data_IF_928754033617
#
_entry.id   IF_928754033617
#
_cell.length_a   1.000
_cell.length_b   1.000
_cell.length_c   1.000
_cell.angle_alpha   90.00
_cell.angle_beta   90.00
_cell.angle_gamma   90.00
#
_symmetry.space_group_name_H-M   'P 1'
#
loop_
_entity.id
_entity.type
_entity.pdbx_description
1 polymer ?
#
# COMPACT_ATOMS: atom_id res chain seq x y z
N UNK A 1 20.31 -2.72 -10.14
CA UNK A 1 20.55 -3.30 -9.11
C UNK A 1 19.61 -1.61 -8.41
N UNK A 2 18.35 -1.25 -8.25
CA UNK A 2 17.67 -0.75 -7.99
C UNK A 2 16.38 -0.14 -8.49
N UNK A 3 15.65 -1.21 -8.48
CA UNK A 3 14.33 -1.11 -8.56
C UNK A 3 13.09 -0.42 -7.79
N UNK A 4 13.72 0.00 -6.82
CA UNK A 4 13.04 0.13 -5.51
C UNK A 4 12.51 1.19 -5.13
N UNK A 5 12.14 2.46 -6.65
CA UNK A 5 11.38 4.08 -6.68
C UNK A 5 9.97 3.77 -6.20
N UNK A 6 9.10 2.33 -6.89
CA UNK A 6 7.47 2.84 -6.47
C UNK A 6 7.33 2.35 -4.99
N UNK A 7 8.04 0.88 -4.62
CA UNK A 7 7.65 0.86 -3.62
C UNK A 7 8.49 1.58 -2.35
N UNK A 8 9.54 2.16 -2.69
CA UNK A 8 9.68 3.00 -1.55
C UNK A 8 9.03 4.41 -1.25
N UNK A 9 8.56 4.46 -2.72
CA UNK A 9 8.05 6.06 -2.86
C UNK A 9 6.23 5.82 -1.78
N UNK A 10 5.63 4.64 -2.08
CA UNK A 10 4.51 4.22 -1.48
C UNK A 10 5.06 4.40 0.25
N UNK A 11 6.58 3.78 0.95
CA UNK A 11 6.58 3.44 2.27
C UNK A 11 6.55 4.85 2.82
N UNK A 12 7.63 5.58 2.00
CA UNK A 12 7.82 6.90 2.37
C UNK A 12 6.37 7.60 2.79
N UNK A 13 5.50 7.65 1.74
CA UNK A 13 3.84 8.32 1.71
C UNK A 13 3.26 8.00 2.91
N UNK A 14 3.57 6.60 3.12
CA UNK A 14 2.67 6.43 4.44
C UNK A 14 3.53 6.43 5.23
N UNK A 15 4.35 6.12 5.66
CA UNK A 15 5.33 7.16 7.00
C UNK A 15 5.10 8.54 7.30
N UNK A 16 5.08 9.52 5.93
CA UNK A 16 4.83 11.24 6.29
C UNK A 16 3.25 11.36 6.39
N UNK A 17 2.65 10.04 5.92
CA UNK A 17 0.81 10.28 6.65
C UNK A 17 0.26 9.90 7.90
N UNK A 18 1.49 9.01 8.41
CA UNK A 18 1.07 8.57 9.78
C UNK A 18 0.91 6.93 10.01
N UNK A 19 1.10 6.70 8.83
CA UNK A 19 0.29 5.09 8.82
C UNK A 19 1.80 4.22 9.33
N UNK A 20 1.29 2.83 10.06
CA UNK A 20 1.84 2.23 10.07
C UNK A 20 2.03 1.37 9.47
N UNK A 21 3.70 0.69 8.62
CA UNK A 21 4.13 0.42 8.04
C UNK A 21 4.42 -1.44 7.87
N UNK A 22 4.22 -1.92 7.64
CA UNK A 22 4.53 -3.57 7.85
C UNK A 22 4.81 -4.40 6.60
N UNK A 23 5.97 -4.89 6.13
CA UNK A 23 6.75 -5.53 5.51
C UNK A 23 6.55 -7.30 5.31
N UNK A 24 6.09 -7.54 4.73
CA UNK A 24 5.87 -9.20 4.50
C UNK A 24 6.02 -10.06 3.13
N UNK A 25 7.41 -10.42 2.37
CA UNK A 25 7.65 -10.90 1.55
C UNK A 25 7.31 -9.86 0.16
N UNK A 26 6.28 -10.19 -0.78
CA UNK A 26 6.38 -9.27 -1.65
C UNK A 26 4.75 -8.13 -0.95
N UNK A 27 4.46 -8.45 -0.02
CA UNK A 27 3.22 -7.72 0.58
C UNK A 27 3.07 -6.76 1.24
N UNK A 28 2.90 -5.46 1.19
CA UNK A 28 3.29 -4.48 2.15
C UNK A 28 1.64 -3.84 3.13
N UNK A 29 2.14 -4.13 4.07
CA UNK A 29 0.10 -3.51 5.12
C UNK A 29 0.54 -2.39 5.58
N UNK A 30 -0.36 -1.02 5.38
CA UNK A 30 -0.76 0.23 5.65
C UNK A 30 -1.68 -0.01 7.03
N UNK A 31 -1.44 0.12 8.16
CA UNK A 31 -2.43 0.27 9.44
C UNK A 31 -2.64 2.15 9.68
N UNK A 32 -3.93 2.48 9.65
CA UNK A 32 -4.16 3.97 10.13
C UNK A 32 -5.28 3.56 10.61
N UNK A 33 -5.58 3.08 12.29
CA UNK A 33 -7.04 3.62 13.09
C UNK A 33 -7.82 1.80 12.47
N UNK A 34 -8.57 2.19 12.16
CA UNK A 34 -10.00 1.29 11.60
C UNK A 34 -9.56 1.42 10.01
N UNK A 35 -9.13 2.09 9.34
CA UNK A 35 -8.72 1.91 7.80
C UNK A 35 -7.13 0.99 7.91
N UNK A 36 -7.18 -0.07 6.40
CA UNK A 36 -6.04 -0.67 6.62
C UNK A 36 -5.92 -0.86 4.90
N UNK A 37 -4.70 -0.52 4.46
CA UNK A 37 -4.08 -0.98 2.76
C UNK A 37 -3.47 -2.50 2.86
N UNK A 38 -3.60 -3.42 2.07
CA UNK A 38 -2.45 -4.41 1.97
C UNK A 38 -2.40 -4.17 0.35
N UNK A 39 -1.25 -4.12 -0.03
CA UNK A 39 -0.30 -4.02 -1.24
C UNK A 39 0.05 -5.52 -1.56
N UNK A 40 -0.45 -6.18 -3.10
CA UNK A 40 0.72 -7.12 -3.45
C UNK A 40 1.57 -6.87 -3.95
N UNK A 41 2.66 -6.93 -4.20
CA UNK A 41 3.94 -6.65 -5.39
C UNK A 41 3.87 -7.38 -6.82
N UNK A 42 4.16 -7.09 -7.64
CA UNK A 42 4.57 -7.41 -8.77
C UNK A 42 5.86 -7.31 -8.80
N UNK A 43 7.32 -7.49 -8.21
CA UNK A 43 8.57 -7.30 -8.98
C UNK A 43 8.11 -5.90 -7.75
N UNK A 44 9.47 -5.12 -7.83
CA UNK A 44 9.37 -3.67 -7.02
C UNK A 44 8.71 -2.48 -8.05
N UNK A 45 8.16 -2.27 -8.99
CA UNK A 45 7.47 -1.26 -10.03
C UNK A 45 6.58 -1.77 -9.89
N UNK A 46 5.65 -2.65 -9.92
CA UNK A 46 4.38 -2.91 -10.41
C UNK A 46 3.57 -3.34 -8.83
N UNK A 47 2.31 -3.56 -8.73
CA UNK A 47 1.72 -4.49 -8.20
C UNK A 47 0.50 -5.50 -8.90
N UNK A 48 0.55 -6.38 -8.06
CA UNK A 48 -0.32 -7.75 -8.35
C UNK A 48 -2.25 -7.49 -8.07
N UNK A 49 -2.02 -6.07 -7.33
CA UNK A 49 -3.44 -5.75 -6.69
C UNK A 49 -3.04 -4.93 -5.56
N UNK A 50 -3.86 -3.86 -4.81
CA UNK A 50 -3.96 -3.81 -3.62
C UNK A 50 -5.65 -3.31 -3.03
N UNK A 51 -5.51 -3.34 -1.39
CA UNK A 51 -6.80 -3.79 -0.82
C UNK A 51 -7.61 -2.80 0.15
N UNK A 52 -8.18 -1.58 0.02
CA UNK A 52 -8.38 -0.82 0.86
C UNK A 52 -9.68 -1.92 1.77
N UNK A 53 -9.46 -1.87 3.22
CA UNK A 53 -10.84 -2.15 4.27
C UNK A 53 -11.02 -1.37 5.05
N UNK A 54 -12.12 -0.76 5.20
CA UNK A 54 -12.33 -0.07 6.10
C UNK A 54 -12.86 -1.29 7.44
N UNK A 55 -12.36 -0.72 8.69
CA UNK A 55 -13.23 -1.41 10.07
C UNK A 55 -14.04 -3.30 9.29
N UNK A 56 -12.13 -4.37 8.68
CA UNK A 56 -12.26 -5.35 8.43
C UNK A 56 -13.03 -5.50 7.23
N UNK A 57 -13.93 -5.10 6.66
CA UNK A 57 -14.94 -4.93 5.21
C UNK A 57 -13.69 -4.37 4.31
N UNK A 58 -13.71 -5.24 3.22
CA UNK A 58 -13.09 -4.88 2.45
C UNK A 58 -14.06 -3.16 1.75
N UNK A 59 -13.50 -2.44 1.51
CA UNK A 59 -14.18 -1.14 0.51
C UNK A 59 -14.06 -0.95 -0.70
N UNK A 60 -12.70 -1.58 -1.53
CA UNK A 60 -12.05 -1.52 -2.67
C UNK A 60 -10.87 -2.49 -3.22
N UNK A 61 -10.71 -2.71 -4.03
CA UNK A 61 -9.66 -3.56 -4.72
C UNK A 61 -9.31 -2.94 -6.03
N UNK A 62 -8.43 -2.51 -6.15
CA UNK A 62 -7.49 -2.09 -7.27
C UNK A 62 -6.20 -2.88 -7.61
N UNK A 63 -5.97 -2.43 -9.35
CA UNK A 63 -4.75 -2.85 -9.61
C UNK A 63 -3.67 -2.04 -10.02
N UNK A 64 -4.42 -0.94 -10.04
CA UNK A 64 -3.96 0.89 -10.21
C UNK A 64 -3.29 1.30 -9.55
N UNK A 65 -2.19 0.74 -9.68
CA UNK A 65 -0.73 1.90 -8.33
C UNK A 65 -1.36 3.45 -7.65
N UNK A 66 -1.09 4.08 -9.06
CA UNK A 66 -1.74 5.42 -8.93
C UNK A 66 -2.89 5.76 -8.22
N UNK A 67 -3.71 5.03 -8.09
CA UNK A 67 -5.21 4.72 -7.50
C UNK A 67 -4.57 4.27 -5.69
N UNK A 68 -4.35 3.22 -5.37
CA UNK A 68 -3.70 2.73 -4.40
C UNK A 68 -2.81 3.63 -3.53
N UNK A 69 -1.75 4.35 -4.30
CA UNK A 69 -1.07 5.81 -3.77
C UNK A 69 -1.86 6.74 -3.15
N UNK A 70 -3.14 7.21 -3.79
CA UNK A 70 -4.36 7.95 -2.89
C UNK A 70 -4.93 7.76 -1.97
N UNK A 71 -5.10 6.30 -1.61
CA UNK A 71 -5.16 6.14 -0.19
C UNK A 71 -4.69 6.37 1.16
N UNK A 72 -3.15 6.15 0.90
CA UNK A 72 -2.13 6.85 1.67
C UNK A 72 -2.50 7.93 2.23
N UNK A 73 -2.82 9.17 1.05
CA UNK A 73 -3.06 10.17 1.15
C UNK A 73 -4.24 10.75 2.35
N UNK A 74 -5.25 9.81 2.62
CA UNK A 74 -5.92 9.73 3.74
C UNK A 74 -5.48 9.98 4.79
#
# INVERSE_FOLDING_TARGET
>A
MVDTDERQLVSALAEEAGWNHRTADRSDYFDKGIVRIHIVWHGDTAISGGTLYHDDLLQTYSKDLPTVRSWLKR
#
